data_IF_912917216354
#
_entry.id   IF_912917216354
#
_cell.length_a   1.000
_cell.length_b   1.000
_cell.length_c   1.000
_cell.angle_alpha   90.00
_cell.angle_beta   90.00
_cell.angle_gamma   90.00
#
_symmetry.space_group_name_H-M   'P 1'
#
loop_
_entity.id
_entity.type
_entity.pdbx_description
1 polymer ?
#
# COMPACT_ATOMS: atom_id res chain seq x y z
N UNK A 1 18.27 40.48 -15.56
CA UNK A 1 19.19 39.19 -15.59
C UNK A 1 19.15 38.13 -14.62
N UNK A 2 19.26 38.48 -13.08
CA UNK A 2 19.26 37.60 -12.10
C UNK A 2 17.55 37.03 -12.01
N UNK A 3 16.63 37.65 -12.68
CA UNK A 3 15.40 37.65 -12.13
C UNK A 3 15.14 35.64 -13.22
N UNK A 4 15.16 36.18 -14.65
CA UNK A 4 15.40 35.59 -15.40
C UNK A 4 16.11 34.26 -15.21
N UNK A 5 17.16 34.14 -14.29
CA UNK A 5 18.39 32.98 -14.02
C UNK A 5 17.56 32.17 -13.18
N UNK A 6 16.81 32.82 -12.12
CA UNK A 6 16.36 32.53 -11.17
C UNK A 6 14.63 32.11 -11.45
N UNK A 7 14.06 32.35 -12.29
CA UNK A 7 12.93 31.59 -13.17
C UNK A 7 13.40 30.47 -14.05
N UNK A 8 14.45 30.26 -14.40
CA UNK A 8 15.28 29.08 -15.50
C UNK A 8 15.52 28.05 -14.44
N UNK A 9 16.32 28.52 -13.39
CA UNK A 9 17.06 27.57 -12.43
C UNK A 9 15.35 26.91 -11.42
N UNK A 10 14.40 27.93 -11.51
CA UNK A 10 12.98 26.70 -11.32
C UNK A 10 12.53 26.29 -11.66
N UNK A 11 12.48 26.56 -12.84
CA UNK A 11 11.89 25.55 -14.34
C UNK A 11 12.78 24.32 -14.65
N UNK A 12 14.15 24.64 -14.39
CA UNK A 12 15.18 23.37 -14.47
C UNK A 12 14.38 22.12 -13.16
N UNK A 13 14.69 23.04 -12.20
CA UNK A 13 14.38 22.15 -10.65
C UNK A 13 13.03 21.46 -10.90
N UNK A 14 12.11 22.43 -11.71
CA UNK A 14 10.83 21.55 -11.46
C UNK A 14 10.17 20.36 -12.10
N UNK A 15 11.22 20.03 -13.68
CA UNK A 15 11.14 19.49 -14.82
C UNK A 15 12.07 17.94 -14.03
N UNK A 16 12.98 18.55 -12.99
CA UNK A 16 13.86 17.57 -12.57
C UNK A 16 13.16 16.78 -11.66
N UNK A 17 12.43 17.06 -10.85
CA UNK A 17 11.50 16.54 -9.95
C UNK A 17 10.13 15.73 -10.25
N UNK A 18 9.52 16.32 -11.33
CA UNK A 18 8.20 15.62 -12.14
C UNK A 18 8.88 14.70 -12.52
N UNK A 19 9.93 14.54 -13.69
CA UNK A 19 10.81 13.14 -14.26
C UNK A 19 11.34 12.62 -13.12
N UNK A 20 11.88 12.53 -12.12
CA UNK A 20 12.39 11.93 -10.68
C UNK A 20 11.27 11.08 -10.13
N UNK A 21 9.82 11.40 -10.07
CA UNK A 21 8.41 11.12 -9.57
C UNK A 21 8.24 9.95 -10.51
N UNK A 22 8.12 10.42 -12.37
CA UNK A 22 7.67 9.31 -13.01
C UNK A 22 8.47 8.13 -13.10
N UNK A 23 10.06 8.40 -13.23
CA UNK A 23 11.08 7.43 -13.30
C UNK A 23 10.36 6.68 -11.95
N UNK A 24 10.29 7.14 -11.03
CA UNK A 24 10.15 6.39 -9.99
C UNK A 24 8.85 5.56 -9.39
N UNK A 25 7.77 5.72 -10.15
CA UNK A 25 6.64 5.24 -10.24
C UNK A 25 7.09 3.82 -11.17
N UNK A 26 7.97 4.03 -12.28
CA UNK A 26 7.95 3.43 -13.33
C UNK A 26 8.92 2.24 -12.62
N UNK A 27 10.04 2.38 -11.99
CA UNK A 27 10.54 1.33 -11.30
C UNK A 27 9.75 0.70 -10.47
N UNK A 28 9.30 1.30 -9.60
CA UNK A 28 8.58 0.58 -8.70
C UNK A 28 7.26 -0.40 -8.84
N UNK A 29 6.59 -0.42 -9.67
CA UNK A 29 5.90 -0.70 -10.24
C UNK A 29 6.11 -2.42 -11.67
N UNK A 30 7.21 -1.61 -12.57
CA UNK A 30 7.46 -2.17 -13.61
C UNK A 30 8.28 -3.14 -13.60
N UNK A 31 9.79 -2.67 -12.88
CA UNK A 31 11.02 -3.08 -13.27
C UNK A 31 11.77 -3.35 -11.65
N UNK A 32 11.04 -3.22 -10.47
CA UNK A 32 11.35 -3.69 -9.15
C UNK A 32 12.04 -5.21 -9.25
N UNK A 33 11.39 -5.70 -9.16
CA UNK A 33 11.68 -7.27 -9.60
C UNK A 33 12.45 -7.59 -10.68
N UNK A 34 12.91 -7.08 -11.46
CA UNK A 34 14.04 -7.11 -12.62
C UNK A 34 14.94 -7.18 -12.30
N UNK A 35 15.31 -5.70 -11.39
CA UNK A 35 16.99 -4.94 -10.79
C UNK A 35 16.88 -5.43 -9.02
N UNK A 36 15.65 -6.13 -8.55
CA UNK A 36 15.66 -6.25 -7.41
C UNK A 36 17.11 -6.75 -6.44
N UNK A 37 18.03 -6.84 -6.85
CA UNK A 37 19.52 -7.00 -6.21
C UNK A 37 20.23 -5.62 -6.49
N UNK A 38 20.29 -4.80 -7.74
CA UNK A 38 20.50 -3.17 -7.39
C UNK A 38 19.47 -1.99 -6.68
N UNK A 39 18.45 -2.53 -6.77
CA UNK A 39 17.29 -1.34 -6.14
C UNK A 39 16.90 -2.11 -5.07
N UNK A 40 16.68 -3.36 -4.39
CA UNK A 40 15.75 -3.62 -3.22
C UNK A 40 15.44 -3.13 -1.98
N UNK A 41 16.56 -1.63 -1.91
CA UNK A 41 16.26 -0.64 -1.02
C UNK A 41 15.51 0.78 -1.31
N UNK A 42 15.08 0.78 -2.94
CA UNK A 42 14.70 2.00 -3.51
C UNK A 42 13.36 2.82 -2.71
N UNK A 43 12.79 2.12 -2.25
CA UNK A 43 11.26 2.48 -2.15
C UNK A 43 11.74 2.82 -0.48
N UNK A 44 12.57 2.44 0.46
CA UNK A 44 12.79 2.85 1.78
C UNK A 44 13.73 4.03 1.45
N UNK A 45 14.23 4.38 0.76
CA UNK A 45 15.41 5.56 0.11
C UNK A 45 14.17 6.46 -0.41
N UNK A 46 12.88 6.19 -1.27
CA UNK A 46 12.29 7.34 -1.52
C UNK A 46 11.70 7.61 0.14
N UNK A 47 11.02 6.44 0.87
CA UNK A 47 10.91 7.14 2.67
C UNK A 47 11.85 8.18 3.52
N UNK A 48 12.86 7.84 3.42
CA UNK A 48 13.93 8.59 3.82
C UNK A 48 14.39 9.90 3.08
N UNK A 49 14.25 9.85 1.75
CA UNK A 49 14.19 11.34 1.06
C UNK A 49 12.45 11.80 1.59
N UNK A 50 11.57 11.36 1.58
CA UNK A 50 10.46 11.79 2.00
C UNK A 50 10.81 12.47 3.39
N UNK A 51 11.16 11.84 4.69
CA UNK A 51 11.54 12.95 5.66
C UNK A 51 12.23 13.89 5.27
N UNK A 52 13.18 13.95 4.94
CA UNK A 52 13.79 14.94 4.45
C UNK A 52 13.39 15.92 4.07
N UNK A 53 12.35 16.18 3.03
CA UNK A 53 11.48 16.92 2.33
C UNK A 53 10.79 17.15 3.31
N UNK A 54 10.22 16.50 3.84
CA UNK A 54 8.81 17.13 5.20
C UNK A 54 9.36 18.03 6.16
N UNK A 55 10.78 17.82 6.89
CA UNK A 55 11.58 18.16 7.62
C UNK A 55 12.01 19.74 7.27
N UNK A 56 12.49 19.50 5.76
CA UNK A 56 13.12 21.14 5.15
C UNK A 56 12.01 22.07 4.88
N UNK A 57 10.86 21.51 4.64
CA UNK A 57 9.82 22.23 4.61
C UNK A 57 9.15 22.86 5.40
N UNK A 58 9.01 22.21 6.65
CA UNK A 58 8.98 22.56 8.28
C UNK A 58 9.36 23.77 8.30
N UNK A 59 11.25 23.50 8.68
CA UNK A 59 11.73 24.41 9.33
C UNK A 59 11.92 25.27 8.05
N UNK A 60 11.96 25.59 7.19
CA UNK A 60 12.29 26.98 6.03
C UNK A 60 10.82 27.72 5.47
N UNK A 61 9.93 27.16 5.88
CA UNK A 61 8.61 27.56 5.31
C UNK A 61 7.59 27.94 6.07
N UNK A 62 7.70 27.38 7.24
CA UNK A 62 6.72 27.42 8.36
C UNK A 62 4.79 27.63 8.46
N UNK A 63 4.40 27.41 6.76
CA UNK A 63 3.01 27.44 6.09
C UNK A 63 2.99 26.07 5.38
N UNK A 64 2.42 25.09 5.75
CA UNK A 64 2.57 23.82 5.05
C UNK A 64 0.50 24.36 4.53
N UNK A 65 0.03 24.50 3.46
CA UNK A 65 -1.51 24.03 2.64
C UNK A 65 -1.78 22.56 2.71
N UNK A 66 -2.30 22.74 3.75
CA UNK A 66 -2.50 20.97 4.24
C UNK A 66 -4.11 21.00 4.78
N UNK A 67 -4.86 19.95 4.43
CA UNK A 67 -6.16 19.50 4.30
C UNK A 67 -6.79 19.57 5.68
N UNK A 68 -7.53 20.10 6.46
CA UNK A 68 -7.84 19.63 7.86
C UNK A 68 -7.29 18.12 7.86
N UNK A 69 -8.01 17.32 7.48
CA UNK A 69 -8.21 15.71 7.62
C UNK A 69 -6.74 15.20 7.11
N UNK A 70 -6.05 16.00 6.35
CA UNK A 70 -4.36 15.84 6.04
C UNK A 70 -3.83 15.63 7.30
N UNK A 71 -3.35 17.15 7.81
CA UNK A 71 -3.20 17.19 9.05
C UNK A 71 -3.84 16.24 10.32
N UNK A 72 -4.67 15.84 10.48
CA UNK A 72 -5.58 14.93 11.45
C UNK A 72 -4.24 13.50 11.06
N UNK A 73 -4.36 12.96 9.85
CA UNK A 73 -3.22 11.66 9.32
C UNK A 73 -1.94 11.84 10.24
N UNK A 74 -1.24 13.06 9.78
CA UNK A 74 -0.04 13.19 10.10
C UNK A 74 0.27 13.15 11.50
N UNK A 75 -0.60 14.13 12.74
CA UNK A 75 -0.71 13.56 13.83
C UNK A 75 -0.64 12.19 14.47
N UNK A 76 -2.13 11.25 13.71
CA UNK A 76 -1.98 9.74 14.25
C UNK A 76 -0.51 9.20 13.89
N UNK A 77 -0.05 9.49 12.55
CA UNK A 77 1.19 8.64 11.99
C UNK A 77 2.47 9.00 13.36
N UNK A 78 2.23 10.37 13.86
CA UNK A 78 3.34 10.70 14.08
C UNK A 78 2.67 10.14 15.65
N UNK A 79 1.70 10.17 16.12
CA UNK A 79 1.37 9.48 17.50
C UNK A 79 1.51 8.43 17.72
N UNK A 80 1.12 7.09 16.03
CA UNK A 80 1.96 5.93 16.47
C UNK A 80 3.26 5.80 16.65
N UNK A 81 4.26 6.42 15.96
CA UNK A 81 5.62 6.97 16.43
C UNK A 81 6.04 7.04 17.60
N UNK A 82 5.60 8.04 18.06
CA UNK A 82 5.92 7.93 19.00
C UNK A 82 5.75 6.79 20.53
N UNK A 83 4.30 6.08 20.16
CA UNK A 83 3.68 5.31 20.59
C UNK A 83 4.12 3.69 20.71
N UNK A 84 5.07 3.73 19.27
CA UNK A 84 5.87 2.76 19.23
C UNK A 84 6.95 2.78 19.63
N UNK A 85 7.90 3.38 20.16
CA UNK A 85 8.90 4.08 19.99
C UNK A 85 9.12 3.49 22.19
N UNK A 86 7.94 4.35 22.59
CA UNK A 86 7.65 3.95 24.14
C UNK A 86 7.67 2.68 24.33
N UNK A 87 6.53 2.05 23.28
CA UNK A 87 6.24 0.78 23.57
C UNK A 87 8.21 -0.06 23.69
N UNK A 88 9.00 -0.06 22.72
CA UNK A 88 10.68 -0.36 23.09
C UNK A 88 11.34 -0.05 24.33
N UNK A 89 10.90 1.37 24.81
CA UNK A 89 11.66 1.75 26.12
C UNK A 89 10.58 0.61 27.02
N UNK A 90 9.45 0.70 27.16
CA UNK A 90 8.63 0.12 27.88
C UNK A 90 8.91 -1.63 28.04
N UNK A 91 9.18 -2.40 26.62
CA UNK A 91 9.59 -3.54 26.79
C UNK A 91 10.93 -3.84 27.06
N UNK A 92 11.84 -2.89 26.72
CA UNK A 92 13.63 -2.51 27.73
C UNK A 92 13.68 -2.38 29.28
N UNK A 93 12.57 -1.63 29.83
CA UNK A 93 12.41 -2.09 31.10
C UNK A 93 11.92 -2.83 31.50
N UNK A 94 11.21 -3.93 31.14
CA UNK A 94 10.76 -5.28 31.74
C UNK A 94 11.93 -6.54 31.30
N UNK A 95 12.91 -6.00 30.44
CA UNK A 95 14.21 -6.81 30.55
C UNK A 95 14.11 -7.40 28.99
N UNK A 96 12.89 -6.99 27.93
CA UNK A 96 13.45 -7.56 26.69
C UNK A 96 13.92 -6.31 25.49
N UNK A 97 15.48 -6.65 25.08
CA UNK A 97 15.90 -5.21 24.11
C UNK A 97 15.64 -5.80 22.90
N UNK A 98 15.52 -4.90 22.39
CA UNK A 98 15.42 -4.95 20.20
C UNK A 98 16.41 -3.92 20.22
N UNK A 99 17.04 -4.84 19.20
CA UNK A 99 18.18 -3.57 18.44
C UNK A 99 17.83 -2.45 17.87
N UNK A 100 18.74 -1.72 18.06
CA UNK A 100 18.93 -0.09 17.70
C UNK A 100 18.23 0.05 15.79
N UNK A 101 19.42 -0.81 14.90
CA UNK A 101 19.19 -1.13 13.76
C UNK A 101 17.67 -1.66 13.09
N UNK A 102 17.26 -2.78 13.43
CA UNK A 102 15.79 -3.31 13.76
C UNK A 102 14.67 -2.24 14.17
N UNK A 103 14.86 -1.45 15.05
CA UNK A 103 13.96 -0.64 15.59
C UNK A 103 13.86 0.60 14.45
N UNK A 104 15.09 1.34 13.74
CA UNK A 104 15.06 2.73 13.16
C UNK A 104 14.67 1.69 11.74
N UNK A 105 14.95 0.41 11.38
CA UNK A 105 14.75 0.16 9.81
C UNK A 105 13.19 0.20 9.78
N UNK A 106 12.39 -0.41 10.83
CA UNK A 106 11.47 -0.98 10.85
C UNK A 106 10.22 0.19 10.83
N UNK A 107 10.70 1.44 11.62
CA UNK A 107 9.88 2.48 11.67
C UNK A 107 10.00 3.27 10.10
N UNK A 108 11.05 2.93 9.35
CA UNK A 108 11.08 3.68 7.97
C UNK A 108 10.20 2.81 7.38
N UNK A 109 10.29 1.29 7.06
CA UNK A 109 9.55 0.86 6.27
C UNK A 109 7.76 0.75 6.54
N UNK A 110 7.86 1.15 8.14
CA UNK A 110 6.05 1.39 8.27
C UNK A 110 5.49 2.66 7.73
N UNK A 111 6.72 3.61 7.87
CA UNK A 111 5.67 4.86 7.18
C UNK A 111 6.38 5.26 6.00
N UNK A 112 7.02 4.67 5.37
CA UNK A 112 7.64 5.09 3.96
C UNK A 112 6.44 5.55 2.92
N UNK A 113 5.26 4.99 3.21
CA UNK A 113 4.38 4.75 1.98
C UNK A 113 3.61 6.09 2.57
N UNK A 114 3.40 6.39 3.78
CA UNK A 114 2.65 7.75 3.97
C UNK A 114 3.53 8.79 4.44
N UNK A 115 4.49 8.36 4.45
CA UNK A 115 5.52 10.06 4.28
C UNK A 115 5.56 10.38 2.93
N UNK A 116 5.54 9.58 1.86
CA UNK A 116 6.43 10.02 0.36
C UNK A 116 5.28 10.69 -0.16
N UNK A 117 3.85 10.38 0.41
CA UNK A 117 2.65 10.98 -0.10
C UNK A 117 2.68 12.38 0.36
N UNK A 118 2.77 12.53 1.88
CA UNK A 118 2.74 14.03 2.39
C UNK A 118 4.31 14.84 1.42
N UNK A 119 5.42 14.51 1.81
CA UNK A 119 6.76 14.22 0.98
C UNK A 119 6.22 14.99 -0.97
N UNK A 120 5.36 14.58 -1.22
CA UNK A 120 4.90 15.15 -3.10
C UNK A 120 3.66 15.88 -2.68
N UNK A 121 3.02 15.84 -1.56
CA UNK A 121 2.19 17.22 -0.87
C UNK A 121 2.59 18.25 -1.00
N UNK A 122 4.27 17.98 -0.21
CA UNK A 122 4.64 18.89 0.00
C UNK A 122 5.34 19.78 -1.03
N UNK A 123 5.58 18.91 -2.47
CA UNK A 123 6.40 19.51 -3.69
C UNK A 123 5.44 19.98 -4.79
N UNK A 124 3.90 20.33 -4.43
CA UNK A 124 3.00 20.45 -5.78
C UNK A 124 3.70 21.87 -6.30
N UNK A 125 4.07 22.82 -5.60
CA UNK A 125 4.41 24.23 -6.29
C UNK A 125 5.76 24.05 -6.76
N UNK A 126 6.45 23.22 -7.15
CA UNK A 126 7.65 22.51 -7.59
C UNK A 126 7.64 22.31 -8.74
N UNK A 127 6.67 21.45 -9.44
CA UNK A 127 6.68 20.99 -10.68
C UNK A 127 4.58 20.96 -10.54
N UNK A 128 4.44 20.55 -12.30
CA UNK A 128 3.18 20.58 -12.69
C UNK A 128 2.80 19.02 -12.53
N UNK A 129 1.89 18.69 -11.44
CA UNK A 129 1.16 17.01 -11.02
C UNK A 129 0.99 16.57 -12.56
N UNK A 130 -0.45 17.30 -12.91
CA UNK A 130 -1.12 17.21 -13.93
C UNK A 130 -0.21 16.52 -15.81
N UNK A 131 1.18 17.36 -15.47
CA UNK A 131 1.61 17.08 -16.65
C UNK A 131 2.75 15.40 -16.49
N UNK A 132 3.06 15.12 -14.92
CA UNK A 132 3.36 13.96 -14.78
C UNK A 132 2.38 12.70 -14.92
N UNK A 133 1.12 13.02 -14.49
CA UNK A 133 0.25 12.26 -14.67
C UNK A 133 -0.27 11.57 -16.43
N UNK A 134 0.20 12.91 -16.56
CA UNK A 134 -0.41 13.11 -18.23
C UNK A 134 1.14 11.86 -19.04
N UNK A 135 2.17 12.63 -19.19
CA UNK A 135 3.52 11.24 -18.74
C UNK A 135 2.74 9.81 -18.35
N UNK A 136 3.19 9.68 -17.13
CA UNK A 136 2.64 8.68 -16.78
C UNK A 136 1.35 7.88 -17.38
N UNK A 137 0.32 8.09 -17.84
CA UNK A 137 -0.81 7.77 -18.37
C UNK A 137 -0.37 7.31 -19.84
N UNK A 138 0.49 8.11 -20.47
CA UNK A 138 1.35 8.04 -21.78
C UNK A 138 1.70 6.88 -21.65
N UNK A 139 2.82 6.49 -21.03
CA UNK A 139 3.92 5.51 -20.61
C UNK A 139 3.05 4.27 -20.66
N UNK A 140 2.19 3.89 -19.76
CA UNK A 140 1.40 3.36 -19.01
C UNK A 140 0.60 2.72 -20.29
N UNK A 141 0.29 3.03 -21.05
CA UNK A 141 -0.13 2.70 -21.93
C UNK A 141 0.33 1.75 -23.62
N UNK A 142 1.74 2.39 -23.44
CA UNK A 142 2.62 1.64 -24.30
C UNK A 142 3.43 0.45 -23.18
N UNK A 143 3.64 0.23 -22.08
CA UNK A 143 3.84 -0.59 -21.64
C UNK A 143 2.89 -1.44 -21.40
N UNK A 144 1.19 -1.15 -21.18
CA UNK A 144 0.48 -2.13 -21.43
C UNK A 144 0.04 -3.21 -22.90
N UNK A 145 0.48 -2.37 -23.98
CA UNK A 145 1.22 -2.74 -24.81
C UNK A 145 1.74 -3.92 -24.98
N UNK A 146 3.04 -3.78 -24.74
CA UNK A 146 4.46 -4.77 -24.00
C UNK A 146 4.04 -5.80 -23.64
N UNK A 147 3.64 -5.28 -22.81
CA UNK A 147 3.29 -6.64 -21.87
C UNK A 147 2.13 -7.36 -22.29
N UNK A 148 1.03 -7.13 -22.87
CA UNK A 148 0.09 -7.90 -23.99
C UNK A 148 1.21 -8.73 -25.00
N UNK A 149 2.44 -7.99 -26.04
CA UNK A 149 2.63 -8.80 -26.69
C UNK A 149 3.92 -10.20 -25.73
N UNK A 150 4.65 -9.45 -24.46
CA UNK A 150 5.03 -10.56 -24.17
C UNK A 150 4.31 -11.40 -23.57
N UNK A 151 2.80 -11.38 -22.97
CA UNK A 151 1.88 -12.71 -22.99
C UNK A 151 2.03 -13.33 -23.99
N UNK A 152 1.47 -13.16 -24.96
CA UNK A 152 1.41 -13.72 -26.09
C UNK A 152 2.60 -14.65 -26.22
N UNK A 153 3.81 -13.66 -26.59
CA UNK A 153 4.91 -15.19 -26.50
C UNK A 153 5.41 -16.07 -25.78
N UNK A 154 4.54 -15.37 -24.02
CA UNK A 154 4.99 -16.67 -23.02
C UNK A 154 4.11 -17.49 -23.33
N UNK A 155 3.05 -17.50 -23.76
CA UNK A 155 1.93 -18.08 -23.86
C UNK A 155 2.29 -19.15 -25.55
N UNK A 156 3.27 -19.10 -26.55
CA UNK A 156 3.42 -19.58 -27.54
C UNK A 156 4.84 -20.15 -27.09
N UNK A 157 5.48 -19.71 -26.51
CA UNK A 157 6.70 -19.98 -26.11
C UNK A 157 7.11 -20.62 -24.38
N UNK A 158 6.58 -20.69 -24.15
CA UNK A 158 6.48 -20.86 -22.17
C UNK A 158 7.73 -20.27 -21.77
N UNK A 159 7.47 -19.21 -21.67
CA UNK A 159 9.47 -18.37 -21.39
C UNK A 159 9.51 -18.31 -19.57
N UNK A 160 8.08 -18.51 -19.24
CA UNK A 160 8.11 -17.82 -17.58
C UNK A 160 7.47 -18.98 -16.72
N UNK A 161 7.85 -19.11 -15.44
CA UNK A 161 7.29 -20.03 -14.87
C UNK A 161 5.61 -20.09 -14.78
N UNK A 162 4.80 -21.12 -14.09
CA UNK A 162 3.38 -20.40 -13.96
C UNK A 162 2.77 -21.57 -13.03
N UNK A 163 2.55 -20.73 -12.03
CA UNK A 163 1.23 -21.34 -11.09
C UNK A 163 0.14 -22.01 -11.71
N UNK A 164 -0.28 -22.81 -11.33
CA UNK A 164 -1.45 -23.32 -11.50
C UNK A 164 -2.32 -23.14 -10.49
N UNK A 165 -3.95 -22.25 -10.86
CA UNK A 165 -4.36 -21.85 -9.87
C UNK A 165 -6.37 -21.82 -10.46
N UNK A 166 -6.72 -22.55 -9.81
CA UNK A 166 -8.22 -23.04 -10.21
C UNK A 166 -8.42 -24.25 -11.36
N UNK A 167 -7.55 -24.76 -12.11
CA UNK A 167 -6.74 -25.69 -12.61
C UNK A 167 -6.37 -24.95 -13.96
N UNK A 168 -6.08 -23.90 -13.92
CA UNK A 168 -5.59 -22.78 -14.74
C UNK A 168 -4.34 -22.16 -15.19
N UNK A 169 -3.81 -21.92 -15.85
CA UNK A 169 -2.07 -21.47 -15.49
C UNK A 169 -2.05 -19.87 -15.61
N UNK A 170 -1.62 -19.65 -13.82
CA UNK A 170 -1.59 -18.02 -13.88
C UNK A 170 -0.27 -17.39 -14.73
N UNK A 171 -0.49 -15.62 -14.99
CA UNK A 171 0.23 -15.37 -15.87
C UNK A 171 0.91 -14.12 -15.19
N UNK A 172 2.46 -14.63 -15.04
CA UNK A 172 3.66 -13.80 -14.15
C UNK A 172 4.28 -13.15 -14.93
N UNK A 173 4.62 -13.60 -16.02
CA UNK A 173 5.98 -12.54 -16.69
C UNK A 173 7.31 -12.36 -15.78
N UNK A 174 7.92 -11.76 -16.40
CA UNK A 174 9.18 -11.11 -15.18
C UNK A 174 8.87 -10.47 -13.58
N UNK A 175 7.76 -10.94 -13.46
CA UNK A 175 7.47 -9.86 -12.03
C UNK A 175 7.61 -10.84 -10.96
N UNK A 176 8.00 -11.86 -11.18
CA UNK A 176 8.54 -13.45 -9.88
C UNK A 176 7.32 -13.56 -9.33
N UNK A 177 6.31 -12.82 -9.45
CA UNK A 177 4.77 -13.54 -8.35
C UNK A 177 3.80 -12.59 -8.94
N UNK A 178 3.02 -13.44 -9.38
CA UNK A 178 1.47 -13.70 -9.71
C UNK A 178 0.70 -12.14 -9.15
N UNK A 179 0.89 -11.98 -7.83
CA UNK A 179 0.46 -10.72 -7.53
C UNK A 179 1.19 -9.24 -7.72
N UNK A 180 2.11 -9.64 -8.31
CA UNK A 180 2.86 -8.32 -8.70
C UNK A 180 2.78 -7.88 -10.11
N UNK A 181 2.31 -8.66 -11.37
CA UNK A 181 1.49 -8.72 -11.99
C UNK A 181 0.01 -7.96 -12.03
N UNK A 182 -0.72 -8.54 -11.36
CA UNK A 182 -1.75 -8.03 -10.95
C UNK A 182 -1.79 -6.87 -10.44
N UNK A 183 -1.17 -6.38 -9.87
CA UNK A 183 -0.70 -5.04 -9.12
C UNK A 183 -0.38 -4.14 -10.50
N UNK A 184 0.16 -4.24 -11.37
CA UNK A 184 1.00 -3.76 -12.25
C UNK A 184 0.11 -3.33 -13.32
N UNK A 185 -1.07 -4.58 -13.80
CA UNK A 185 -2.20 -3.98 -14.60
C UNK A 185 -3.21 -3.21 -13.72
N UNK A 186 -3.40 -3.66 -12.67
CA UNK A 186 -4.07 -2.47 -11.93
C UNK A 186 -4.18 -1.27 -11.73
N UNK A 187 -2.70 -0.92 -11.80
CA UNK A 187 -1.80 0.42 -11.54
C UNK A 187 -2.43 1.43 -13.06
N UNK A 188 -2.00 0.37 -14.25
CA UNK A 188 -1.97 0.79 -15.63
C UNK A 188 -3.72 1.55 -15.79
N UNK A 189 -4.47 0.21 -15.33
CA UNK A 189 -6.14 0.91 -15.16
C UNK A 189 -6.32 2.35 -14.52
N UNK A 190 -5.56 1.96 -12.95
CA UNK A 190 -6.00 3.06 -12.60
C UNK A 190 -5.35 4.35 -13.08
N UNK A 191 -3.94 4.79 -13.53
CA UNK A 191 -3.18 5.84 -14.51
C UNK A 191 -3.92 6.11 -15.81
N UNK A 192 -4.79 5.09 -16.25
CA UNK A 192 -5.63 5.37 -17.81
C UNK A 192 -7.34 5.99 -17.80
N UNK A 193 -7.77 5.48 -16.39
CA UNK A 193 -9.16 5.36 -16.24
C UNK A 193 -9.88 7.08 -16.35
N UNK A 194 -8.93 8.02 -15.75
CA UNK A 194 -9.24 9.83 -16.27
C UNK A 194 -9.37 9.67 -17.14
N UNK A 195 -8.52 9.43 -18.48
CA UNK A 195 -8.53 9.44 -19.83
C UNK A 195 -8.99 8.57 -20.61
N UNK A 196 -9.67 7.60 -20.52
CA UNK A 196 -10.24 6.46 -21.66
C UNK A 196 -11.39 6.20 -21.33
N UNK A 197 -11.95 6.74 -19.61
CA UNK A 197 -13.40 6.27 -19.66
C UNK A 197 -14.14 6.91 -20.32
N UNK A 198 -14.49 8.39 -21.31
CA UNK A 198 -15.36 8.65 -21.96
C UNK A 198 -15.06 8.43 -23.29
N UNK A 199 -13.76 8.39 -23.93
CA UNK A 199 -12.98 8.05 -24.76
C UNK A 199 -13.04 6.73 -25.98
N UNK A 200 -12.51 5.59 -24.65
CA UNK A 200 -12.40 4.30 -24.90
C UNK A 200 -12.74 3.70 -23.33
N UNK A 201 -14.40 2.99 -23.00
CA UNK A 201 -14.42 2.09 -22.20
C UNK A 201 -13.55 0.69 -22.23
N UNK A 202 -13.70 0.33 -23.72
CA UNK A 202 -13.46 -1.00 -23.95
C UNK A 202 -12.33 -1.24 -23.79
N UNK A 203 -10.95 -0.32 -23.75
CA UNK A 203 -9.93 -0.27 -23.95
C UNK A 203 -9.48 -0.85 -22.13
N UNK A 204 -9.98 0.09 -21.65
CA UNK A 204 -9.94 -0.05 -19.89
C UNK A 204 -10.73 -1.42 -19.63
N UNK A 205 -11.88 -1.97 -19.86
CA UNK A 205 -12.15 -3.29 -20.23
C UNK A 205 -11.28 -4.13 -20.37
N UNK A 206 -10.62 -4.12 -21.57
CA UNK A 206 -9.51 -4.95 -21.75
C UNK A 206 -8.39 -4.58 -21.19
N UNK A 207 -7.91 -3.94 -20.42
CA UNK A 207 -6.76 -3.79 -19.16
C UNK A 207 -7.01 -4.63 -18.33
N UNK A 208 -8.25 -4.45 -17.55
CA UNK A 208 -8.97 -4.87 -16.93
C UNK A 208 -9.00 -6.84 -16.79
N UNK A 209 -9.70 -7.38 -18.20
CA UNK A 209 -9.44 -8.68 -18.75
C UNK A 209 -7.99 -9.40 -18.87
N UNK A 210 -7.29 -9.05 -19.19
CA UNK A 210 -5.76 -8.84 -18.91
C UNK A 210 -4.82 -9.06 -17.67
N UNK A 211 -5.27 -8.24 -16.69
CA UNK A 211 -5.25 -8.76 -15.56
C UNK A 211 -5.68 -9.79 -14.74
N UNK A 212 -6.88 -9.89 -15.35
CA UNK A 212 -7.60 -11.29 -14.65
C UNK A 212 -7.11 -12.45 -15.21
N UNK A 213 -6.14 -12.68 -15.95
CA UNK A 213 -4.69 -13.87 -16.15
C UNK A 213 -3.73 -14.18 -14.66
N UNK A 214 -3.78 -13.39 -14.27
CA UNK A 214 -3.37 -13.60 -13.07
C UNK A 214 -3.91 -14.38 -11.71
N UNK A 215 -5.58 -14.88 -12.13
CA UNK A 215 -5.93 -15.71 -11.59
C UNK A 215 -5.93 -15.49 -9.40
N UNK A 216 -5.33 -14.22 -9.43
CA UNK A 216 -5.36 -13.52 -7.94
C UNK A 216 -6.97 -13.37 -7.30
N UNK A 217 -7.50 -13.99 -6.33
CA UNK A 217 -8.66 -13.71 -5.94
C UNK A 217 -9.15 -11.92 -5.59
N UNK A 218 -7.75 -11.48 -4.87
CA UNK A 218 -7.62 -9.93 -4.53
C UNK A 218 -7.95 -9.41 -6.00
N UNK A 219 -7.21 -9.99 -7.15
CA UNK A 219 -7.94 -9.01 -7.90
C UNK A 219 -8.98 -9.07 -8.49
N UNK A 220 -9.64 -10.29 -8.63
CA UNK A 220 -11.38 -10.44 -9.21
C UNK A 220 -11.89 -9.25 -8.09
N UNK A 221 -11.46 -9.54 -6.68
CA UNK A 221 -12.25 -8.22 -5.81
C UNK A 221 -12.00 -6.75 -6.37
N UNK A 222 -11.15 -6.62 -6.48
CA UNK A 222 -10.78 -5.51 -7.39
C UNK A 222 -11.69 -5.01 -8.24
N UNK A 223 -11.76 -6.34 -9.21
CA UNK A 223 -12.22 -6.11 -10.33
C UNK A 223 -13.81 -6.10 -10.86
N UNK A 224 -14.33 -6.58 -9.31
CA UNK A 224 -16.17 -6.73 -8.95
C UNK A 224 -16.17 -5.22 -8.85
N UNK A 225 -15.24 -4.78 -7.56
CA UNK A 225 -15.55 -3.53 -7.18
C UNK A 225 -15.37 -2.16 -7.96
N UNK A 226 -14.46 -2.46 -8.92
CA UNK A 226 -14.24 -1.61 -10.34
C UNK A 226 -15.57 -1.58 -11.20
N UNK A 227 -15.71 -2.79 -11.56
CA UNK A 227 -17.20 -2.52 -12.53
C UNK A 227 -18.43 -2.40 -11.67
N UNK A 228 -18.50 -2.26 -10.58
CA UNK A 228 -19.45 -2.13 -10.01
C UNK A 228 -19.26 -0.11 -9.59
N UNK A 229 -18.10 0.22 -9.31
CA UNK A 229 -17.89 2.28 -9.42
C UNK A 229 -17.95 2.66 -11.23
N UNK A 230 -17.65 1.74 -11.75
CA UNK A 230 -17.90 2.22 -13.06
C UNK A 230 -19.13 2.71 -13.71
N UNK A 231 -19.94 1.80 -13.54
CA UNK A 231 -21.58 1.52 -14.02
C UNK A 231 -22.38 2.16 -12.89
N UNK A 232 -22.25 1.98 -12.09
CA UNK A 232 -23.04 2.45 -10.74
C UNK A 232 -22.26 3.28 -9.67
N UNK A 233 -21.42 3.71 -9.57
CA UNK A 233 -20.52 4.31 -8.42
C UNK A 233 -21.50 5.61 -8.00
N UNK A 234 -21.46 6.70 -9.39
CA UNK A 234 -22.34 8.06 -9.19
C UNK A 234 -23.76 7.75 -8.62
N UNK A 235 -24.56 6.44 -8.36
CA UNK A 235 -25.75 6.28 -8.11
C UNK A 235 -25.36 5.89 -6.08
N UNK A 236 -24.30 5.12 -6.22
CA UNK A 236 -24.00 4.49 -4.85
C UNK A 236 -23.62 5.30 -3.84
N UNK A 237 -22.61 6.76 -4.53
CA UNK A 237 -22.16 7.66 -3.42
C UNK A 237 -23.12 9.08 -3.23
N UNK A 238 -24.07 8.66 -3.33
CA UNK A 238 -25.20 9.36 -3.26
C UNK A 238 -26.22 8.45 -1.89
N UNK A 239 -26.00 7.65 -2.40
CA UNK A 239 -26.27 6.35 -1.33
C UNK A 239 -26.69 7.16 0.45
N UNK A 240 -27.25 7.34 1.25
CA UNK A 240 -26.74 8.02 2.72
C UNK A 240 -26.11 6.97 3.22
N UNK A 241 -25.61 7.53 4.02
CA UNK A 241 -23.87 6.84 5.08
C UNK A 241 -24.88 6.10 5.70
N UNK A 242 -25.78 5.88 6.70
CA UNK A 242 -26.76 5.18 7.48
C UNK A 242 -26.89 3.46 6.60
N UNK A 243 -27.55 3.55 5.27
CA UNK A 243 -28.05 2.37 4.89
C UNK A 243 -26.49 1.87 4.38
N UNK A 244 -25.56 2.57 3.47
CA UNK A 244 -24.23 1.89 3.27
C UNK A 244 -23.55 0.98 4.46
N UNK A 245 -23.46 1.58 6.09
CA UNK A 245 -23.66 1.03 7.27
C UNK A 245 -24.03 0.10 7.29
N UNK A 246 -25.46 -0.49 6.83
CA UNK A 246 -26.05 -1.08 6.90
C UNK A 246 -26.01 -2.65 5.91
N UNK A 247 -25.59 -2.00 4.87
CA UNK A 247 -25.46 -2.74 4.18
C UNK A 247 -23.37 -3.58 3.80
N UNK A 248 -23.13 -2.80 4.41
CA UNK A 248 -21.68 -3.39 4.90
C UNK A 248 -21.53 -4.59 6.11
N UNK A 249 -22.22 -3.88 6.98
CA UNK A 249 -23.10 -4.76 8.52
C UNK A 249 -23.29 -6.66 7.82
N UNK A 250 -24.15 -6.17 7.39
CA UNK A 250 -24.92 -7.37 6.59
C UNK A 250 -24.31 -8.64 5.85
N UNK A 251 -23.08 -7.52 5.29
CA UNK A 251 -22.32 -8.56 4.48
C UNK A 251 -20.84 -9.11 4.94
N UNK A 252 -20.74 -7.94 6.11
CA UNK A 252 -19.35 -8.77 7.07
C UNK A 252 -20.40 -9.52 7.93
N UNK A 253 -21.64 -9.93 8.14
CA UNK A 253 -21.65 -10.61 9.21
C UNK A 253 -22.27 -12.45 8.11
N UNK A 254 -22.23 -11.93 6.73
CA UNK A 254 -22.84 -12.96 5.82
C UNK A 254 -21.11 -13.66 5.78
N UNK A 255 -20.07 -13.01 5.70
CA UNK A 255 -18.76 -13.22 5.69
C UNK A 255 -18.28 -13.82 6.54
N UNK A 256 -18.67 -13.69 7.70
CA UNK A 256 -18.43 -14.47 9.05
C UNK A 256 -18.39 -15.96 8.74
N UNK A 257 -20.17 -15.86 9.00
CA UNK A 257 -20.70 -17.02 8.09
C UNK A 257 -20.56 -17.96 7.14
N UNK A 258 -20.11 -17.17 5.96
CA UNK A 258 -19.64 -18.34 4.89
C UNK A 258 -18.28 -18.78 5.15
N UNK A 259 -16.87 -17.45 5.47
CA UNK A 259 -15.99 -18.34 6.01
C UNK A 259 -15.99 -18.84 7.24
N UNK A 260 -16.93 -19.11 8.51
CA UNK A 260 -16.72 -20.16 9.41
C UNK A 260 -16.03 -20.94 9.38
N UNK A 261 -15.85 -22.00 8.80
CA UNK A 261 -15.26 -22.86 8.83
C UNK A 261 -13.82 -22.67 8.84
N UNK A 262 -13.35 -21.92 7.65
CA UNK A 262 -11.66 -21.10 7.04
C UNK A 262 -11.32 -20.81 8.39
N UNK A 263 -12.21 -19.98 9.32
CA UNK A 263 -11.82 -19.38 10.31
C UNK A 263 -11.25 -20.21 11.82
N UNK A 264 -11.86 -21.41 11.47
CA UNK A 264 -11.67 -22.16 12.79
C UNK A 264 -11.16 -23.03 12.56
N UNK A 265 -10.83 -23.40 11.10
CA UNK A 265 -9.41 -24.27 10.40
C UNK A 265 -8.04 -23.15 10.75
N UNK A 266 -7.98 -21.48 10.83
CA UNK A 266 -6.83 -21.04 11.00
C UNK A 266 -6.62 -21.34 12.68
N UNK A 267 -7.63 -21.50 13.67
CA UNK A 267 -7.35 -21.16 14.75
C UNK A 267 -7.51 -22.78 15.71
N UNK A 268 -7.75 -23.82 14.89
CA UNK A 268 -7.10 -24.81 15.36
C UNK A 268 -6.26 -25.80 14.92
N UNK A 269 -5.46 -25.44 16.41
CA UNK A 269 -4.32 -25.85 16.15
C UNK A 269 -3.76 -27.07 17.12
N UNK A 270 -3.89 -28.29 16.39
CA UNK A 270 -3.67 -29.25 16.74
C UNK A 270 -2.22 -29.89 16.86
N UNK A 271 -1.11 -29.05 16.33
CA UNK A 271 0.12 -28.80 16.14
C UNK A 271 0.53 -27.73 16.13
N UNK A 272 1.45 -26.57 16.66
CA UNK A 272 2.20 -25.50 16.58
C UNK A 272 2.83 -25.36 15.53
N UNK A 273 3.96 -26.67 15.16
CA UNK A 273 4.73 -26.93 14.49
C UNK A 273 4.56 -27.35 12.60
N UNK A 274 3.66 -27.68 12.73
CA UNK A 274 2.52 -27.70 11.27
C UNK A 274 1.71 -26.52 11.37
N UNK A 275 1.38 -26.08 12.05
CA UNK A 275 0.75 -25.01 11.69
C UNK A 275 1.00 -23.75 10.37
N UNK A 276 -0.29 -23.21 9.67
CA UNK A 276 0.76 -21.99 9.01
C UNK A 276 1.27 -20.89 9.58
N UNK A 277 1.92 -20.49 9.08
CA UNK A 277 2.95 -19.79 9.66
C UNK A 277 1.82 -18.12 9.90
N UNK A 278 1.36 -18.02 8.61
CA UNK A 278 -0.26 -16.88 8.89
C UNK A 278 -0.75 -16.70 9.58
N UNK A 279 -1.63 -18.18 10.46
CA UNK A 279 -2.52 -18.05 11.40
C UNK A 279 -1.57 -17.93 12.48
N UNK A 280 -0.45 -18.50 12.71
CA UNK A 280 0.47 -18.35 13.90
C UNK A 280 0.70 -16.90 14.08
N UNK A 281 1.01 -15.99 13.23
CA UNK A 281 1.36 -14.94 12.96
C UNK A 281 -0.03 -13.69 13.63
N UNK A 282 -1.20 -14.09 13.24
CA UNK A 282 -2.49 -13.54 13.34
C UNK A 282 -2.74 -13.82 14.90
N UNK A 283 -2.76 -15.51 15.19
CA UNK A 283 -3.42 -15.60 16.37
C UNK A 283 -2.45 -15.06 17.83
N UNK A 284 -1.31 -15.24 18.00
CA UNK A 284 0.01 -14.69 18.46
C UNK A 284 -0.07 -12.83 18.68
N UNK A 285 -0.79 -12.16 17.39
CA UNK A 285 -0.53 -10.57 18.02
C UNK A 285 -1.75 -10.15 18.40
N UNK A 286 -2.85 -11.17 19.01
CA UNK A 286 -3.77 -11.12 19.95
C UNK A 286 -2.96 -11.23 21.72
N UNK A 287 -2.46 -12.48 21.45
CA UNK A 287 -1.85 -12.75 22.21
C UNK A 287 -0.83 -11.42 22.71
N UNK A 288 -0.05 -11.10 22.32
CA UNK A 288 1.35 -10.34 22.41
C UNK A 288 0.55 -8.85 22.89
N UNK A 289 -0.59 -8.63 21.98
CA UNK A 289 -1.43 -7.22 22.14
C UNK A 289 -2.37 -7.37 23.69
N UNK A 290 -2.80 -8.44 24.06
CA UNK A 290 -3.23 -8.64 25.36
C UNK A 290 -1.83 -8.69 26.59
N UNK A 291 -1.11 -9.33 26.34
CA UNK A 291 0.05 -9.52 27.60
C UNK A 291 0.74 -8.28 27.76
N UNK A 292 1.05 -7.39 26.68
CA UNK A 292 2.06 -5.96 26.54
C UNK A 292 0.77 -4.86 26.28
N UNK A 293 -0.42 -5.24 26.59
CA UNK A 293 -1.46 -3.72 26.85
C UNK A 293 -0.86 -2.60 27.70
N UNK A 294 -0.96 -1.35 27.59
CA UNK A 294 -1.70 -1.19 26.01
C UNK A 294 -0.87 -0.84 25.19
N UNK A 295 0.81 -1.04 24.80
CA UNK A 295 1.80 -0.63 24.49
C UNK A 295 1.98 -1.67 22.47
N UNK A 296 1.89 -2.89 22.79
CA UNK A 296 2.41 -3.38 21.96
C UNK A 296 4.22 -3.85 22.31
N UNK A 297 4.55 -4.59 21.67
CA UNK A 297 6.46 -4.46 21.63
C UNK A 297 7.39 -3.77 21.09
N UNK A 298 6.93 -3.36 20.65
CA UNK A 298 7.59 -2.03 19.29
C UNK A 298 8.02 -1.80 18.47
N UNK A 299 8.60 -1.12 17.36
CA UNK A 299 9.54 -1.32 16.56
C UNK A 299 10.28 -2.30 16.33
N UNK A 300 10.06 -3.05 15.12
CA UNK A 300 11.20 -4.30 14.76
C UNK A 300 10.75 -5.81 15.79
N UNK A 301 9.82 -5.75 16.64
CA UNK A 301 10.03 -6.93 17.57
C UNK A 301 8.54 -7.90 16.99
N UNK A 302 7.77 -7.53 16.01
CA UNK A 302 6.66 -8.89 15.31
C UNK A 302 6.50 -8.32 14.36
N UNK A 303 5.99 -9.56 13.32
CA UNK A 303 5.89 -9.47 12.13
C UNK A 303 5.99 -8.34 10.89
N UNK A 304 7.22 -7.61 10.96
CA UNK A 304 7.78 -7.14 10.30
C UNK A 304 9.03 -7.72 9.29
N UNK A 305 9.32 -7.39 8.78
CA UNK A 305 10.60 -7.89 7.63
C UNK A 305 12.10 -7.67 8.82
N UNK A 306 12.33 -6.84 9.59
CA UNK A 306 13.09 -6.59 10.49
C UNK A 306 12.77 -7.33 11.85
N UNK A 307 11.81 -7.60 12.21
CA UNK A 307 11.95 -8.37 13.33
C UNK A 307 12.48 -9.76 13.17
N UNK A 308 12.04 -10.47 11.55
CA UNK A 308 12.37 -11.48 11.58
C UNK A 308 14.29 -11.49 11.01
N UNK A 309 14.95 -10.31 10.47
CA UNK A 309 16.20 -10.06 10.17
C UNK A 309 16.85 -10.13 11.47
N UNK A 310 16.35 -9.39 11.99
CA UNK A 310 17.22 -9.22 13.60
C UNK A 310 16.91 -10.25 14.39
N UNK A 311 15.75 -11.27 14.05
CA UNK A 311 15.03 -11.88 15.13
C UNK A 311 14.86 -11.67 16.57
N UNK A 312 13.76 -11.61 16.49
CA UNK A 312 13.25 -10.71 17.64
C UNK A 312 12.74 -12.02 18.78
N UNK A 313 13.45 -11.05 20.06
CA UNK A 313 12.72 -11.86 21.00
C UNK A 313 11.47 -12.56 21.60
N UNK A 314 10.25 -11.63 20.83
CA UNK A 314 9.19 -11.92 20.85
C UNK A 314 8.97 -13.18 20.54
N UNK A 315 9.58 -14.06 19.39
CA UNK A 315 9.39 -15.64 18.59
C UNK A 315 9.71 -16.57 20.23
N UNK A 316 11.13 -16.35 20.48
CA UNK A 316 11.12 -17.10 21.59
C UNK A 316 10.52 -16.82 22.92
N UNK A 317 10.24 -15.85 23.25
CA UNK A 317 9.20 -15.25 24.46
C UNK A 317 8.12 -16.78 24.12
N UNK A 318 7.26 -16.78 23.45
CA UNK A 318 6.24 -16.85 22.87
C UNK A 318 6.05 -18.57 22.38
N UNK A 319 7.41 -19.15 22.36
CA UNK A 319 8.05 -20.28 21.68
C UNK A 319 7.46 -20.55 20.14
N UNK A 320 7.39 -19.80 19.47
CA UNK A 320 6.96 -19.82 17.73
C UNK A 320 8.48 -20.04 17.38
N UNK A 321 9.60 -19.97 17.96
CA UNK A 321 10.67 -19.94 16.88
C UNK A 321 11.14 -21.18 16.18
N UNK A 322 10.42 -22.05 16.38
CA UNK A 322 10.28 -23.37 15.69
C UNK A 322 9.30 -23.27 14.22
N UNK A 323 8.68 -22.60 14.21
CA UNK A 323 7.45 -22.63 13.13
C UNK A 323 8.19 -22.80 12.12
N UNK A 324 7.78 -23.44 11.13
CA UNK A 324 7.74 -23.18 9.69
C UNK A 324 7.72 -22.10 9.13
N UNK A 325 8.70 -20.98 8.82
CA UNK A 325 8.54 -19.74 8.07
C UNK A 325 8.15 -18.48 9.18
N UNK A 326 8.88 -19.34 10.58
CA UNK A 326 8.84 -18.24 11.41
C UNK A 326 10.35 -18.53 12.10
N UNK A 327 10.65 -19.42 12.20
CA UNK A 327 12.60 -19.96 12.61
C UNK A 327 13.14 -19.31 12.09
N UNK A 328 14.28 -19.45 13.37
CA UNK A 328 15.44 -18.59 13.25
C UNK A 328 16.28 -18.93 11.75
N UNK A 329 16.43 -19.77 11.12
CA UNK A 329 16.85 -20.33 9.91
C UNK A 329 15.61 -20.12 8.72
N UNK A 330 14.56 -19.75 8.55
CA UNK A 330 13.83 -19.69 7.67
C UNK A 330 12.76 -18.87 8.19
N UNK A 331 12.63 -17.25 8.13
CA UNK A 331 11.73 -16.32 8.45
C UNK A 331 11.26 -16.02 7.79
N UNK A 332 10.88 -16.56 5.62
CA UNK A 332 10.23 -15.68 5.20
C UNK A 332 8.79 -15.58 5.32
N UNK A 333 8.30 -15.97 5.97
CA UNK A 333 6.51 -15.65 6.22
C UNK A 333 6.50 -14.81 7.62
N UNK A 334 7.06 -13.89 8.18
CA UNK A 334 6.99 -13.35 9.36
C UNK A 334 6.50 -12.29 8.56
N UNK A 335 6.64 -11.44 7.58
CA UNK A 335 6.46 -9.98 7.26
C UNK A 335 5.41 -10.33 6.41
N UNK A 336 4.43 -11.26 6.13
CA UNK A 336 2.84 -11.48 5.20
C UNK A 336 1.84 -10.99 5.80
N UNK A 337 1.72 -10.16 6.60
CA UNK A 337 0.39 -9.55 7.34
C UNK A 337 0.47 -8.35 7.46
N UNK A 338 -0.21 -7.32 7.35
CA UNK A 338 -0.01 -5.81 7.73
C UNK A 338 -0.83 -5.76 9.11
N UNK A 339 -1.78 -6.02 9.51
CA UNK A 339 -2.62 -6.11 10.74
C UNK A 339 -1.78 -6.64 12.32
N UNK A 340 -1.85 -8.01 11.75
CA UNK A 340 -0.95 -8.80 13.19
C UNK A 340 0.33 -7.55 13.41
N UNK A 341 1.06 -7.17 12.56
CA UNK A 341 2.59 -6.36 13.03
C UNK A 341 2.14 -5.01 13.77
N UNK A 342 0.42 -4.44 13.10
CA UNK A 342 0.34 -3.46 13.98
C UNK A 342 -0.02 -3.82 15.29
N UNK A 343 -1.18 -4.45 15.49
CA UNK A 343 -1.44 -5.21 16.82
C UNK A 343 0.09 -5.57 17.57
N UNK A 344 0.61 -6.78 17.35
CA UNK A 344 1.36 -7.04 18.33
C UNK A 344 2.62 -5.88 18.32
N UNK A 345 2.99 -4.74 17.51
CA UNK A 345 4.10 -4.18 17.58
C UNK A 345 3.54 -2.47 18.44
N UNK A 346 2.19 -2.17 18.43
CA UNK A 346 1.86 -1.00 18.96
C UNK A 346 0.33 -1.50 19.30
N UNK A 347 0.43 -2.82 20.47
CA UNK A 347 -1.01 -2.90 20.58
C UNK A 347 -2.41 -2.23 20.11
N UNK A 348 -3.39 -2.78 21.51
CA UNK A 348 -4.74 -2.28 20.25
C UNK A 348 -4.98 -0.18 20.13
N UNK A 349 -4.37 0.10 21.19
CA UNK A 349 -4.21 2.13 20.69
C UNK A 349 -3.55 2.30 19.44
N UNK A 350 -2.34 1.86 18.93
CA UNK A 350 -1.85 1.58 17.92
C UNK A 350 -2.64 1.41 16.56
N UNK A 351 -3.31 -0.03 16.85
CA UNK A 351 -4.49 -0.80 15.84
C UNK A 351 -5.57 0.40 15.62
N UNK A 352 -6.10 1.37 16.68
CA UNK A 352 -7.30 1.96 16.47
C UNK A 352 -6.77 2.92 15.41
N UNK A 353 -5.55 3.74 16.40
CA UNK A 353 -5.20 4.79 15.15
C UNK A 353 -4.89 4.61 14.05
N UNK A 354 -4.39 3.41 13.36
CA UNK A 354 -4.20 3.18 11.86
C UNK A 354 -5.36 2.89 11.59
N UNK A 355 -6.54 2.04 11.96
CA UNK A 355 -7.94 2.47 11.43
C UNK A 355 -8.10 4.13 11.47
N UNK A 356 -7.84 4.59 12.05
CA UNK A 356 -8.41 6.10 11.84
C UNK A 356 -7.33 6.72 11.12
N UNK A 357 -5.92 6.73 10.63
CA UNK A 357 -5.44 7.07 9.25
C UNK A 357 -6.21 6.42 8.02
N UNK A 358 -6.20 5.30 8.12
CA UNK A 358 -7.23 4.64 7.32
C UNK A 358 -8.48 5.34 6.57
N UNK A 359 -9.44 5.13 7.92
CA UNK A 359 -10.68 5.89 7.68
C UNK A 359 -10.25 7.31 7.45
N UNK A 360 -9.29 8.00 7.81
CA UNK A 360 -9.29 9.33 7.01
C UNK A 360 -8.66 9.82 5.38
N UNK A 361 -8.28 8.85 5.14
CA UNK A 361 -7.49 8.46 3.63
C UNK A 361 -8.77 8.18 2.98
N UNK A 362 -9.46 7.37 3.18
CA UNK A 362 -10.95 7.00 2.60
C UNK A 362 -11.76 8.16 2.79
N UNK A 363 -11.56 8.93 3.48
CA UNK A 363 -13.17 10.21 3.68
C UNK A 363 -12.42 11.21 3.03
N UNK A 364 -11.16 11.26 2.71
CA UNK A 364 -10.52 12.60 2.09
C UNK A 364 -11.28 12.20 0.39
N UNK A 365 -10.77 11.10 -0.32
CA UNK A 365 -10.72 10.39 -1.12
C UNK A 365 -12.12 10.45 -1.61
N UNK A 366 -13.31 9.94 -0.95
CA UNK A 366 -14.51 9.44 -0.76
C UNK A 366 -15.11 11.34 -1.09
N UNK A 367 -14.59 12.20 -0.42
CA UNK A 367 -14.88 13.45 -0.74
C UNK A 367 -15.12 14.09 -2.07
N UNK A 368 -13.66 13.99 -2.05
CA UNK A 368 -12.76 14.34 -3.54
C UNK A 368 -14.01 13.71 -4.36
N UNK A 369 -14.54 12.60 -4.28
CA UNK A 369 -15.08 11.77 -5.60
C UNK A 369 -16.48 12.58 -5.75
N UNK A 370 -17.28 12.88 -4.40
CA UNK A 370 -18.49 13.74 -4.17
C UNK A 370 -18.29 14.72 -5.01
N UNK A 371 -17.44 15.75 -4.46
CA UNK A 371 -17.38 17.19 -4.97
C UNK A 371 -17.00 17.38 -6.13
N UNK A 372 -17.00 16.47 -6.99
CA UNK A 372 -16.07 15.92 -8.32
C UNK A 372 -17.23 15.42 -9.50
N UNK A 373 -18.47 15.23 -8.96
CA UNK A 373 -19.68 14.27 -9.41
C UNK A 373 -20.06 15.70 -10.85
N UNK A 374 -20.02 15.35 -11.65
CA UNK A 374 -20.51 16.22 -13.09
C UNK A 374 -19.63 16.64 -13.61
N UNK A 375 -17.76 16.66 -13.31
CA UNK A 375 -16.89 17.55 -13.21
C UNK A 375 -15.97 16.63 -14.10
N UNK A 376 -14.76 17.16 -14.85
CA UNK A 376 -13.58 16.03 -15.69
C UNK A 376 -13.30 15.66 -14.64
N UNK A 377 -12.61 15.33 -13.27
CA UNK A 377 -11.43 15.36 -12.23
C UNK A 377 -12.25 14.01 -11.87
N UNK A 378 -13.36 13.67 -12.31
CA UNK A 378 -14.10 12.93 -11.28
C UNK A 378 -13.74 11.23 -11.34
N UNK A 379 -13.17 10.78 -12.50
CA UNK A 379 -12.55 10.20 -12.82
C UNK A 379 -11.30 9.84 -12.69
N UNK A 380 -10.67 10.87 -12.07
CA UNK A 380 -9.37 10.88 -11.46
C UNK A 380 -9.46 11.21 -10.08
N UNK A 381 -10.61 11.67 -9.46
CA UNK A 381 -10.35 10.95 -8.24
C UNK A 381 -10.83 9.60 -7.80
N UNK A 382 -11.82 9.01 -8.94
CA UNK A 382 -12.50 8.01 -8.89
C UNK A 382 -11.85 6.76 -8.82
N UNK A 383 -10.35 6.83 -9.92
CA UNK A 383 -8.98 6.33 -9.53
C UNK A 383 -8.26 5.84 -8.19
N UNK A 384 -8.09 7.33 -7.56
CA UNK A 384 -7.60 7.39 -6.57
C UNK A 384 -8.31 6.29 -5.08
N UNK A 385 -9.50 6.93 -5.44
CA UNK A 385 -10.35 5.84 -4.55
C UNK A 385 -10.65 4.59 -4.46
N UNK A 386 -10.56 4.11 -6.25
CA UNK A 386 -9.90 2.55 -6.34
C UNK A 386 -8.87 2.33 -6.22
N UNK A 387 -7.67 2.86 -6.27
CA UNK A 387 -6.63 2.12 -6.15
C UNK A 387 -6.64 2.35 -4.66
N UNK A 388 -7.03 3.06 -3.30
CA UNK A 388 -7.23 3.18 -1.74
C UNK A 388 -7.71 1.80 -1.83
N UNK A 389 -8.88 1.00 -2.43
CA UNK A 389 -9.87 0.38 -1.85
C UNK A 389 -8.62 -1.15 -2.39
N UNK A 390 -8.18 -0.58 -3.08
CA UNK A 390 -7.18 -2.01 -3.66
C UNK A 390 -6.22 -2.19 -2.91
N UNK A 391 -5.63 -1.20 -2.09
CA UNK A 391 -4.79 -1.65 -0.93
C UNK A 391 -5.32 -1.91 0.46
N UNK A 392 -6.92 -1.59 0.09
CA UNK A 392 -7.22 -2.69 1.63
C UNK A 392 -7.52 -3.42 1.11
N UNK A 393 -8.37 -4.40 -0.04
CA UNK A 393 -8.09 -5.52 -0.23
C UNK A 393 -7.15 -6.27 -0.02
N UNK A 394 -5.86 -5.89 -0.54
CA UNK A 394 -5.02 -6.12 -0.39
C UNK A 394 -4.12 -6.61 0.98
N UNK A 395 -4.41 -5.70 1.77
CA UNK A 395 -4.03 -5.10 3.31
C UNK A 395 -4.18 -7.03 4.30
N UNK A 396 -5.67 -7.54 3.72
CA UNK A 396 -6.32 -7.87 4.38
C UNK A 396 -5.40 -9.85 4.35
N UNK A 397 -4.32 -9.85 4.01
CA UNK A 397 -3.60 -10.88 3.80
C UNK A 397 -2.20 -10.76 2.75
N UNK A 398 -1.63 -9.86 2.82
CA UNK A 398 -0.32 -8.55 2.84
C UNK A 398 -0.67 -8.18 3.56
N UNK A 399 1.25 -7.55 3.58
CA UNK A 399 1.95 -6.33 4.19
C UNK A 399 2.16 -5.54 3.78
N UNK A 400 1.12 -5.05 2.83
CA UNK A 400 0.91 -3.81 1.44
C UNK A 400 1.60 -2.81 2.05
N UNK A 401 0.89 -2.38 3.01
CA UNK A 401 1.65 -1.13 3.23
C UNK A 401 2.74 -0.60 3.71
N UNK A 402 3.43 -1.56 3.92
CA UNK A 402 5.32 -1.21 3.95
C UNK A 402 6.07 -2.08 2.94
N UNK A 403 5.15 -2.25 1.74
CA UNK A 403 5.88 -2.34 0.38
C UNK A 403 6.17 -1.54 -0.20
N UNK A 404 6.49 -1.67 -1.63
CA UNK A 404 6.79 -0.64 -2.41
C UNK A 404 6.09 -0.51 -3.27
N UNK A 405 4.72 -1.25 -3.59
CA UNK A 405 3.17 -1.07 -4.10
C UNK A 405 2.36 -0.25 -3.43
N UNK A 406 2.55 0.10 -1.83
CA UNK A 406 2.11 1.25 -1.37
C UNK A 406 2.72 2.59 -1.73
N UNK A 407 4.22 2.08 -1.49
CA UNK A 407 4.72 3.83 -1.95
C UNK A 407 4.31 4.37 -3.44
N UNK A 408 4.56 3.54 -4.45
CA UNK A 408 3.87 3.58 -5.50
C UNK A 408 2.61 4.46 -5.76
N UNK A 409 1.71 3.71 -5.22
CA UNK A 409 0.01 4.60 -4.79
C UNK A 409 -0.06 5.55 -4.10
N UNK A 410 0.41 5.55 -3.06
CA UNK A 410 0.80 6.81 -2.59
C UNK A 410 1.45 7.94 -3.37
N UNK A 411 2.48 7.97 -3.97
CA UNK A 411 3.06 9.10 -5.00
C UNK A 411 1.78 9.26 -5.75
N UNK A 412 1.17 8.32 -6.36
CA UNK A 412 -0.07 8.49 -7.28
C UNK A 412 -0.86 8.95 -6.73
N UNK A 413 -1.59 9.09 -5.46
CA UNK A 413 -2.61 9.65 -4.88
C UNK A 413 -2.31 10.97 -4.32
N UNK A 414 -1.03 11.21 -4.18
CA UNK A 414 -0.36 12.59 -3.78
C UNK A 414 -0.13 14.01 -5.18
N UNK A 415 0.44 13.16 -6.21
CA UNK A 415 -0.07 13.63 -7.70
C UNK A 415 -1.52 13.70 -7.66
N UNK A 416 -2.59 12.92 -8.13
CA UNK A 416 -3.64 13.35 -7.86
C UNK A 416 -4.51 14.62 -7.08
N UNK A 417 -4.41 14.49 -6.02
CA UNK A 417 -4.05 15.38 -4.53
C UNK A 417 -4.05 16.98 -5.38
N UNK A 418 -2.55 17.07 -5.64
CA UNK A 418 -2.20 17.85 -6.14
C UNK A 418 -2.76 18.73 -7.40
N UNK A 419 -3.69 17.92 -8.52
CA UNK A 419 -3.97 19.15 -9.43
C UNK A 419 -5.06 19.75 -9.92
N UNK A 420 -5.57 20.27 -8.33
CA UNK A 420 -6.88 20.58 -7.91
C UNK A 420 -6.75 21.89 -7.38
N UNK A 421 -5.78 22.01 -6.20
CA UNK A 421 -5.01 23.12 -5.27
C UNK A 421 -4.13 24.39 -5.99
N UNK A 422 -4.10 24.49 -7.34
CA UNK A 422 -3.83 25.60 -8.20
C UNK A 422 -4.44 26.78 -8.24
#
# INVERSE_FOLDING_TARGET
KQEKERMNLKLKKGVLWGNGLLISLLILVFFYDVFSEAIGFYDEFLGLMGFVVISTRILFFGKIPIQKMEFYILLLLFGIIIWGLISNVYASHIGYTTKPPAIFADLVNFSKAFVVYFAVRFLRDSFDSGLVLDKLAFASKYIFFVLVMLIILDISFRIYPREKRFGLEAVELFFKHTSRYAFALTFIFLVLLPKYYKKNIGFLLFVLLVGSLSLRMKYFGFLFLTLIFLFYGKKLIKIPKTYFLWIMGILVLLMVVIFREKIEMYFSFEDIDNAWSRAIVLYYSFIIGNDFFPFGTGFGTYSSYYSGAYYSWVYDLYGISNVYGIKREYWNFIADQYWPMVLGQFGYLGLMMMFAVTYSYFMIFLTKVKLSLGKPEYYLYLSVLLGFLMLLIDSTSDSIFSQQRAVAMFIYFALAMNTTNK
#
